data_IF_683917032580
#
_entry.id   IF_683917032580
#
_cell.length_a   1.000
_cell.length_b   1.000
_cell.length_c   1.000
_cell.angle_alpha   90.00
_cell.angle_beta   90.00
_cell.angle_gamma   90.00
#
_symmetry.space_group_name_H-M   'P 1'
#
loop_
_entity.id
_entity.type
_entity.pdbx_description
1 polymer ?
#
# COMPACT_ATOMS: atom_id res chain seq x y z
N UNK A 1 4.66 9.23 -12.71
CA UNK A 1 4.95 9.28 -13.91
C UNK A 1 6.35 8.25 -14.02
N UNK A 2 7.08 9.29 -13.18
CA UNK A 2 8.57 8.19 -13.14
C UNK A 2 8.30 7.08 -12.75
N UNK A 3 8.26 6.60 -11.34
CA UNK A 3 8.39 5.36 -10.52
C UNK A 3 7.81 4.36 -11.89
N UNK A 4 6.73 4.08 -12.33
CA UNK A 4 6.09 3.37 -13.40
C UNK A 4 6.48 3.15 -14.39
N UNK A 5 7.33 4.13 -15.30
CA UNK A 5 7.88 4.56 -16.19
C UNK A 5 9.70 3.24 -15.93
N UNK A 6 10.04 3.84 -14.92
CA UNK A 6 11.21 2.84 -13.98
C UNK A 6 11.13 1.11 -14.49
N UNK A 7 9.58 1.47 -13.41
CA UNK A 7 9.52 -0.09 -12.73
C UNK A 7 8.95 -1.07 -14.16
N UNK A 8 7.96 -0.33 -14.74
CA UNK A 8 7.74 -1.23 -16.22
C UNK A 8 8.47 -1.34 -17.52
N UNK A 9 9.69 -0.30 -17.59
CA UNK A 9 10.40 -0.50 -18.45
C UNK A 9 11.38 -1.99 -18.01
N UNK A 10 11.38 -1.99 -16.77
CA UNK A 10 12.34 -3.71 -16.32
C UNK A 10 11.91 -4.61 -17.32
N UNK A 11 10.56 -4.62 -18.05
CA UNK A 11 9.97 -5.82 -18.69
C UNK A 11 10.93 -5.42 -20.17
N UNK A 12 11.44 -4.37 -20.93
CA UNK A 12 11.77 -4.28 -22.14
C UNK A 12 13.26 -4.59 -21.85
N UNK A 13 14.16 -4.86 -20.78
CA UNK A 13 15.32 -5.05 -20.39
C UNK A 13 15.22 -6.66 -20.77
N UNK A 14 13.98 -7.14 -19.81
CA UNK A 14 13.74 -8.50 -19.48
C UNK A 14 13.92 -9.24 -21.00
N UNK A 15 12.63 -8.42 -22.14
CA UNK A 15 12.26 -8.99 -23.42
C UNK A 15 13.92 -8.95 -24.31
N UNK A 16 14.71 -8.06 -23.91
CA UNK A 16 16.05 -8.00 -24.45
C UNK A 16 17.33 -8.92 -24.22
N UNK A 17 16.77 -9.46 -23.10
CA UNK A 17 18.06 -10.12 -22.56
C UNK A 17 18.98 -9.67 -21.71
N UNK A 18 18.36 -8.30 -20.83
CA UNK A 18 19.26 -7.60 -19.84
C UNK A 18 18.50 -7.09 -18.56
N UNK A 19 18.56 -8.05 -18.04
CA UNK A 19 17.78 -8.28 -16.61
C UNK A 19 18.38 -7.20 -16.04
N UNK A 20 18.22 -6.01 -15.68
CA UNK A 20 18.83 -4.86 -14.59
C UNK A 20 18.20 -5.50 -13.11
N UNK A 21 17.54 -5.73 -12.61
CA UNK A 21 16.83 -6.09 -11.72
C UNK A 21 16.85 -4.68 -10.58
N UNK A 22 16.53 -3.87 -10.88
CA UNK A 22 16.87 -2.60 -9.74
C UNK A 22 16.10 -2.34 -9.65
N UNK A 23 15.67 -2.59 -8.21
CA UNK A 23 13.92 -2.06 -7.31
C UNK A 23 13.79 -0.45 -7.40
N UNK A 24 12.41 -0.44 -7.65
CA UNK A 24 12.07 1.05 -7.80
C UNK A 24 10.54 1.01 -7.05
N UNK A 25 10.92 2.30 -5.93
CA UNK A 25 9.81 2.78 -5.38
C UNK A 25 9.77 4.22 -5.44
N UNK A 26 8.67 4.65 -5.00
CA UNK A 26 8.47 5.62 -4.69
C UNK A 26 8.66 6.12 -2.93
N UNK A 27 9.51 7.50 -2.91
CA UNK A 27 9.83 7.93 -1.40
C UNK A 27 8.77 8.13 -0.70
N UNK A 28 7.34 7.98 -0.99
CA UNK A 28 6.38 7.96 0.24
C UNK A 28 5.82 6.49 0.60
N UNK A 29 6.21 5.55 -0.66
CA UNK A 29 5.97 4.08 -0.25
C UNK A 29 7.37 3.32 0.67
N UNK A 30 8.71 4.00 0.69
CA UNK A 30 9.68 3.88 1.54
C UNK A 30 9.51 4.75 2.69
N UNK A 31 9.55 5.92 2.87
CA UNK A 31 9.51 6.65 4.53
C UNK A 31 7.75 5.54 4.89
N UNK A 32 6.92 5.33 4.37
CA UNK A 32 5.41 4.41 5.04
C UNK A 32 6.34 3.04 5.38
N UNK A 33 7.65 2.29 4.90
CA UNK A 33 8.28 1.54 5.13
C UNK A 33 8.80 1.90 6.29
N UNK A 34 9.77 2.46 6.18
CA UNK A 34 10.33 3.04 7.67
C UNK A 34 10.05 3.10 8.97
N UNK A 35 8.86 3.83 8.81
CA UNK A 35 7.25 4.27 9.56
C UNK A 35 6.56 2.59 9.94
N UNK A 36 7.31 1.61 9.53
CA UNK A 36 6.75 0.15 10.14
C UNK A 36 5.18 -0.12 9.16
N UNK A 37 5.08 0.42 7.90
CA UNK A 37 3.67 0.08 7.43
C UNK A 37 3.68 -1.31 6.41
N UNK A 38 2.68 -1.77 6.60
CA UNK A 38 3.04 -3.47 6.05
C UNK A 38 3.26 -3.48 4.74
N UNK A 39 4.48 -3.93 4.08
CA UNK A 39 4.68 -3.88 2.48
C UNK A 39 3.60 -4.47 1.55
N UNK A 40 2.47 -5.12 1.49
CA UNK A 40 1.90 -6.38 1.41
C UNK A 40 0.02 -5.71 1.06
N UNK A 41 -0.15 -5.13 2.52
CA UNK A 41 -1.21 -4.32 2.29
C UNK A 41 -1.69 -2.87 2.31
N UNK A 42 -0.25 -2.40 2.85
CA UNK A 42 -0.74 -0.92 2.69
C UNK A 42 0.76 -0.28 1.29
N UNK A 43 1.75 -0.70 1.29
CA UNK A 43 3.06 -0.03 0.17
C UNK A 43 2.58 -0.82 -1.03
N UNK A 44 1.82 -2.04 -0.77
CA UNK A 44 1.14 -3.09 -1.93
C UNK A 44 2.42 -3.05 -2.64
N UNK A 45 4.01 -4.07 -2.42
CA UNK A 45 4.96 -3.96 -3.09
C UNK A 45 4.62 -5.04 -4.33
N UNK A 46 3.72 -5.77 -4.28
CA UNK A 46 3.89 -7.17 -5.02
C UNK A 46 3.40 -6.22 -6.29
N UNK A 47 2.84 -5.41 -6.57
CA UNK A 47 2.65 -4.36 -7.83
C UNK A 47 3.79 -4.00 -8.90
N UNK A 48 5.01 -4.21 -8.38
CA UNK A 48 6.25 -3.87 -8.69
C UNK A 48 6.62 -4.75 -10.29
N UNK A 49 6.82 -4.60 -10.89
CA UNK A 49 7.75 -5.29 -11.71
C UNK A 49 9.24 -5.28 -11.74
N UNK A 50 9.84 -4.79 -10.99
CA UNK A 50 10.96 -4.44 -10.39
C UNK A 50 11.37 -5.52 -9.04
N UNK A 51 12.13 -6.21 -8.81
CA UNK A 51 11.95 -7.19 -7.67
C UNK A 51 12.97 -6.03 -6.47
N UNK A 52 11.51 -6.09 -5.31
CA UNK A 52 12.11 -5.25 -4.15
C UNK A 52 11.94 -6.31 -2.64
N UNK A 53 11.86 -7.72 -2.99
CA UNK A 53 12.08 -8.43 -2.08
C UNK A 53 13.77 -8.17 -1.27
N UNK A 54 14.73 -8.15 -2.25
CA UNK A 54 16.05 -7.68 -1.73
C UNK A 54 16.38 -6.58 -1.01
N UNK A 55 15.35 -5.33 -1.29
CA UNK A 55 14.93 -4.36 -0.59
C UNK A 55 14.38 -4.31 0.93
N UNK A 56 13.66 -5.33 0.62
CA UNK A 56 12.91 -5.67 2.61
C UNK A 56 13.54 -6.21 2.71
N UNK A 57 14.52 -7.46 3.00
CA UNK A 57 15.57 -8.22 3.46
C UNK A 57 16.96 -7.00 4.03
N UNK A 58 17.29 -5.99 3.14
CA UNK A 58 17.92 -5.00 3.74
C UNK A 58 17.62 -4.03 4.28
N UNK A 59 16.47 -3.96 4.61
CA UNK A 59 15.14 -2.93 5.65
C UNK A 59 15.27 -3.67 6.64
N UNK A 60 15.48 -5.17 6.90
CA UNK A 60 14.91 -6.33 8.45
C UNK A 60 13.70 -6.58 8.38
N UNK A 61 13.13 -6.75 7.03
CA UNK A 61 11.69 -6.81 6.92
C UNK A 61 11.89 -7.80 6.30
N UNK A 62 10.93 -9.33 7.20
CA UNK A 62 10.59 -10.40 6.82
C UNK A 62 9.72 -10.81 5.61
N UNK A 63 9.66 -10.34 4.42
CA UNK A 63 8.84 -10.04 3.43
C UNK A 63 7.91 -11.36 2.99
N UNK A 64 8.90 -12.98 3.27
CA UNK A 64 8.30 -13.82 2.88
C UNK A 64 6.69 -14.02 4.15
N UNK A 65 7.24 -14.08 5.38
CA UNK A 65 6.13 -13.93 6.36
C UNK A 65 5.40 -12.99 6.17
N UNK A 66 5.48 -11.68 5.64
CA UNK A 66 4.37 -10.44 5.44
C UNK A 66 3.60 -11.45 4.43
N UNK A 67 4.40 -11.90 3.56
CA UNK A 67 3.62 -12.05 2.14
C UNK A 67 2.60 -13.07 2.32
N UNK A 68 2.85 -14.20 2.92
CA UNK A 68 2.28 -15.55 3.61
C UNK A 68 1.18 -14.84 4.60
N UNK A 69 1.27 -13.62 5.77
CA UNK A 69 0.21 -13.22 6.25
C UNK A 69 -0.63 -12.53 5.01
N UNK A 70 -0.17 -11.77 4.22
CA UNK A 70 -0.87 -10.84 3.29
C UNK A 70 -1.93 -12.15 2.30
N UNK A 71 -1.65 -13.44 2.04
CA UNK A 71 -2.00 -14.42 1.29
C UNK A 71 -3.30 -14.42 1.86
N UNK A 72 -3.03 -15.48 3.67
CA UNK A 72 -3.77 -15.52 4.35
C UNK A 72 -4.97 -14.52 4.81
N UNK A 73 -4.96 -13.48 4.24
CA UNK A 73 -6.11 -12.42 4.85
C UNK A 73 -6.75 -12.59 3.36
N UNK A 74 -5.75 -12.63 2.06
CA UNK A 74 -7.03 -12.79 0.98
C UNK A 74 -7.76 -13.65 0.52
N UNK A 75 -7.45 -14.86 2.06
CA UNK A 75 -8.55 -15.88 1.82
C UNK A 75 -9.68 -15.79 2.83
N UNK A 76 -9.47 -14.65 3.75
CA UNK A 76 -10.53 -14.19 5.26
C UNK A 76 -11.19 -13.21 4.08
N UNK A 77 -10.61 -12.48 3.26
CA UNK A 77 -11.78 -11.76 2.45
C UNK A 77 -12.10 -12.64 1.42
N UNK A 78 -11.58 -13.75 0.48
CA UNK A 78 -12.13 -14.30 -0.36
C UNK A 78 -13.67 -15.41 0.65
N UNK A 79 -13.69 -15.35 1.61
CA UNK A 79 -14.69 -16.02 2.50
C UNK A 79 -15.90 -14.68 3.03
N UNK A 80 -15.83 -13.52 2.56
CA UNK A 80 -16.24 -13.06 3.20
C UNK A 80 -16.32 -11.62 4.02
N UNK A 81 -15.00 -11.60 4.54
CA UNK A 81 -14.34 -11.03 5.24
C UNK A 81 -14.40 -9.40 4.82
N UNK A 82 -15.19 -8.47 5.66
CA UNK A 82 -15.05 -7.37 5.22
C UNK A 82 -13.74 -6.78 4.77
N UNK A 83 -12.75 -6.10 3.71
CA UNK A 83 -11.52 -5.36 4.21
C UNK A 83 -11.52 -4.76 4.70
N UNK A 84 -10.10 -4.44 5.33
CA UNK A 84 -9.71 -3.54 6.42
C UNK A 84 -9.08 -1.99 5.57
N UNK A 85 -10.42 -1.30 5.88
CA UNK A 85 -10.61 0.16 5.16
C UNK A 85 -9.77 1.20 5.99
N UNK A 86 -8.84 1.78 5.14
CA UNK A 86 -7.87 3.13 5.99
C UNK A 86 -9.52 4.23 6.28
N UNK A 87 -10.36 4.24 5.60
CA UNK A 87 -11.06 5.23 5.87
C UNK A 87 -12.76 4.87 5.35
N UNK A 88 -13.62 5.51 5.91
CA UNK A 88 -14.55 4.69 5.59
C UNK A 88 -15.24 5.30 3.94
N UNK A 89 -15.63 4.61 3.09
CA UNK A 89 -15.69 5.43 1.83
C UNK A 89 -16.84 6.23 1.94
N UNK A 90 -17.73 5.63 3.01
CA UNK A 90 -19.14 6.67 2.75
C UNK A 90 -18.74 8.22 3.09
N UNK A 91 -17.25 8.37 3.66
CA UNK A 91 -17.26 9.82 4.40
C UNK A 91 -16.80 10.82 3.20
N UNK A 92 -16.64 9.82 2.25
CA UNK A 92 -16.34 11.15 0.77
C UNK A 92 -17.35 11.25 -0.35
N UNK A 93 -18.54 10.35 0.21
CA UNK A 93 -19.85 10.59 -0.83
C UNK A 93 -20.43 12.14 -0.22
N UNK A 94 -20.72 13.10 -0.58
CA UNK A 94 -21.22 14.18 -0.49
C UNK A 94 -22.33 14.27 -1.13
N UNK A 95 -23.38 13.69 -2.13
CA UNK A 95 -24.67 13.70 -2.34
C UNK A 95 -25.03 12.45 -2.89
N UNK A 96 -25.96 12.51 -3.56
CA UNK A 96 -26.51 11.31 -4.46
C UNK A 96 -27.44 10.41 -4.21
N UNK A 97 -28.36 9.98 -5.13
CA UNK A 97 -29.82 9.00 -4.34
C UNK A 97 -28.75 7.90 -3.42
N UNK A 98 -29.77 7.57 -2.54
CA UNK A 98 -29.28 6.89 -1.02
C UNK A 98 -27.76 7.35 -0.50
N UNK A 99 -27.64 8.65 -0.35
CA UNK A 99 -26.35 8.94 0.21
C UNK A 99 -27.51 9.37 1.86
N UNK A 100 -26.90 8.80 2.59
CA UNK A 100 -26.87 8.88 4.15
C UNK A 100 -26.04 9.78 4.87
N UNK A 101 -25.98 10.99 5.00
CA UNK A 101 -24.71 12.17 6.76
C UNK A 101 -24.61 10.78 7.26
N UNK A 102 -23.23 11.01 6.96
CA UNK A 102 -22.31 10.37 8.89
C UNK A 102 -22.31 11.57 9.28
N UNK A 103 -23.13 11.07 10.64
CA UNK A 103 -22.44 12.38 11.73
C UNK A 103 -21.33 12.37 12.09
N UNK A 104 -20.90 13.45 11.90
CA UNK A 104 -19.48 14.06 12.54
C UNK A 104 -19.27 14.62 13.87
N UNK A 105 -18.78 13.71 14.74
CA UNK A 105 -18.30 14.41 16.01
C UNK A 105 -16.88 15.35 15.53
N UNK A 106 -17.77 16.35 16.37
CA UNK A 106 -16.78 17.67 15.87
C UNK A 106 -15.85 17.44 17.18
N UNK A 107 -14.63 17.14 16.78
CA UNK A 107 -13.68 17.07 17.52
C UNK A 107 -13.45 18.72 18.20
N UNK A 108 -13.76 19.02 19.47
CA UNK A 108 -13.49 20.26 19.79
C UNK A 108 -11.97 20.41 19.96
N UNK A 109 -11.77 22.31 19.60
CA UNK A 109 -10.22 22.53 19.87
C UNK A 109 -9.76 22.15 21.06
N UNK A 110 -8.66 22.16 20.77
CA UNK A 110 -7.90 21.70 22.06
C UNK A 110 -7.45 22.72 22.80
N UNK A 111 -7.78 22.64 24.43
CA UNK A 111 -7.56 24.06 25.61
C UNK A 111 -6.92 24.96 25.73
N UNK A 112 -6.80 26.17 25.78
CA UNK A 112 -5.82 27.23 25.48
C UNK A 112 -4.74 26.42 26.45
N UNK A 113 -3.54 26.95 25.62
CA UNK A 113 -2.28 26.77 26.52
C UNK A 113 -1.95 27.55 28.16
N UNK A 114 -1.85 27.26 28.79
CA UNK A 114 -1.33 27.81 29.93
C UNK A 114 -0.25 28.54 29.99
#
# INVERSE_FOLDING_TARGET
>A
GCITTLDKNQWIGRAADKPFELPVMADCQFAALVCGADPYRIVQTHWHASPVERLLEKMGIDWQAKKAAFEGYLKEIQGGKTPDQLYDPRLRLTSGPGFKPIKREVIPPPPPAE
#
